data_IF_256892252321
#
_entry.id   IF_256892252321
#
_cell.length_a   1.000
_cell.length_b   1.000
_cell.length_c   1.000
_cell.angle_alpha   90.00
_cell.angle_beta   90.00
_cell.angle_gamma   90.00
#
_symmetry.space_group_name_H-M   'P 1'
#
loop_
_entity.id
_entity.type
_entity.pdbx_description
1 polymer ?
#
# COMPACT_ATOMS: atom_id res chain seq x y z
N UNK A 1 -19.21 9.01 -2.62
CA UNK A 1 -18.12 9.75 -1.97
C UNK A 1 -16.36 9.59 -2.26
N UNK A 2 -16.41 10.55 -2.48
CA UNK A 2 -14.58 10.24 -2.85
C UNK A 2 -14.23 9.46 -2.31
N UNK A 3 -13.48 8.45 -2.14
CA UNK A 3 -12.62 7.57 -1.21
C UNK A 3 -11.05 8.34 -1.47
N UNK A 4 -10.78 8.91 -0.35
CA UNK A 4 -9.61 9.53 0.33
C UNK A 4 -8.36 8.74 -0.43
N UNK A 5 -8.03 8.15 -1.18
CA UNK A 5 -6.89 7.24 -1.42
C UNK A 5 -5.40 8.13 -0.29
N UNK A 6 -5.39 7.38 0.87
CA UNK A 6 -4.48 8.22 1.73
C UNK A 6 -3.57 8.24 1.65
N UNK A 7 -2.27 8.79 2.09
CA UNK A 7 -1.14 9.30 2.49
C UNK A 7 -0.39 7.82 1.75
N UNK A 8 0.51 8.15 0.65
CA UNK A 8 1.47 7.23 0.47
C UNK A 8 3.07 7.60 0.83
N UNK A 9 3.75 6.75 1.68
CA UNK A 9 5.18 7.33 1.54
C UNK A 9 5.85 6.09 1.19
N UNK A 10 7.08 6.59 0.62
CA UNK A 10 8.84 5.32 0.07
C UNK A 10 8.98 5.08 1.04
N UNK A 11 8.98 3.44 1.18
CA UNK A 11 9.38 2.87 2.35
C UNK A 11 10.28 1.85 2.41
N UNK A 12 11.70 1.36 2.85
CA UNK A 12 11.81 0.19 2.64
C UNK A 12 11.93 -0.80 3.42
N UNK A 13 11.60 -2.24 3.21
CA UNK A 13 11.19 -3.19 3.35
C UNK A 13 12.17 -3.66 4.65
N UNK A 14 12.11 -4.17 5.81
CA UNK A 14 12.50 -4.25 6.73
C UNK A 14 13.40 -5.71 6.83
N UNK A 15 13.57 -6.31 5.77
CA UNK A 15 14.24 -7.13 5.57
C UNK A 15 15.49 -7.55 4.72
N UNK A 16 16.14 -8.52 4.89
CA UNK A 16 17.51 -8.67 4.47
C UNK A 16 17.59 -7.92 2.65
N UNK A 17 16.31 -8.25 1.99
CA UNK A 17 16.17 -7.77 0.66
C UNK A 17 15.43 -6.30 0.66
N UNK A 18 16.04 -5.10 0.69
CA UNK A 18 15.73 -3.87 0.84
C UNK A 18 15.11 -3.84 -0.36
N UNK A 19 13.77 -3.96 -0.74
CA UNK A 19 12.92 -3.45 -1.49
C UNK A 19 12.44 -2.33 -1.50
N UNK A 20 12.37 -1.01 -2.58
CA UNK A 20 11.78 -0.22 -2.19
C UNK A 20 10.54 -0.48 -2.68
N UNK A 21 9.36 -0.08 -1.71
CA UNK A 21 7.81 0.22 -1.58
C UNK A 21 7.28 1.77 -1.19
N UNK A 22 6.41 1.18 -1.80
CA UNK A 22 5.16 2.56 -1.13
C UNK A 22 4.54 2.12 -0.24
N UNK A 23 4.16 2.22 1.35
CA UNK A 23 3.43 2.12 2.13
C UNK A 23 2.47 2.98 1.78
N UNK A 24 0.94 2.44 1.83
CA UNK A 24 0.05 3.70 1.92
C UNK A 24 -0.90 3.14 2.56
N UNK A 25 -1.51 4.14 3.30
CA UNK A 25 -2.72 3.97 4.00
C UNK A 25 -4.27 4.30 3.15
N UNK A 26 -5.02 3.23 3.37
CA UNK A 26 -6.63 3.52 2.47
C UNK A 26 -7.25 3.81 3.76
N UNK A 27 -7.81 4.85 3.98
CA UNK A 27 -9.28 5.50 4.98
C UNK A 27 -10.53 5.36 3.77
N UNK A 28 -11.30 4.18 3.35
CA UNK A 28 -12.17 4.64 2.62
C UNK A 28 -13.27 4.30 3.66
N UNK A 29 -14.21 4.86 3.53
CA UNK A 29 -15.51 4.60 5.04
C UNK A 29 -16.18 3.16 4.43
N UNK A 30 -15.88 2.40 3.01
CA UNK A 30 -16.53 1.20 2.70
C UNK A 30 -15.29 0.34 3.53
N UNK A 31 -14.59 0.55 4.30
CA UNK A 31 -13.52 -0.63 5.25
C UNK A 31 -14.02 -0.67 6.60
N UNK A 32 -14.65 -1.20 7.49
CA UNK A 32 -14.41 -1.54 9.00
C UNK A 32 -13.41 -0.38 9.38
N UNK A 33 -12.22 -0.67 8.70
CA UNK A 33 -11.24 0.28 9.40
C UNK A 33 -10.10 0.83 8.43
N UNK A 34 -9.11 1.82 8.98
CA UNK A 34 -8.18 2.02 8.13
C UNK A 34 -6.95 0.86 7.58
N UNK A 35 -7.16 0.64 6.39
CA UNK A 35 -6.19 -0.30 5.96
C UNK A 35 -4.56 0.19 5.18
N UNK A 36 -3.79 -0.55 6.20
CA UNK A 36 -2.22 -0.33 5.66
C UNK A 36 -1.48 -1.41 4.62
N UNK A 37 -1.42 -1.03 3.28
CA UNK A 37 -1.10 -1.19 2.18
C UNK A 37 0.54 -1.16 1.91
N UNK A 38 1.05 -1.81 1.40
CA UNK A 38 2.47 -1.54 0.63
C UNK A 38 2.05 -2.08 -0.45
N UNK A 39 2.72 -0.57 -1.53
CA UNK A 39 3.09 -0.77 -2.87
C UNK A 39 4.14 -1.30 -2.99
N UNK A 40 3.84 -2.46 -4.18
CA UNK A 40 5.21 -2.95 -4.95
C UNK A 40 5.26 -2.10 -6.88
N UNK A 41 5.81 -1.35 -7.16
CA UNK A 41 5.57 -0.63 -9.00
C UNK A 41 6.47 -2.38 -9.84
N UNK A 42 5.89 -2.29 -10.74
CA UNK A 42 6.55 -2.87 -11.53
C UNK A 42 6.81 -2.15 -12.99
N UNK A 43 7.75 -1.79 -12.75
CA UNK A 43 8.89 -0.48 -13.83
C UNK A 43 8.47 -0.68 -15.07
N UNK A 44 8.16 -1.87 -15.58
CA UNK A 44 8.56 -2.63 -17.28
C UNK A 44 6.98 -2.36 -17.49
N UNK A 45 5.51 -2.18 -16.60
CA UNK A 45 4.86 -2.28 -16.94
C UNK A 45 3.79 -1.21 -16.58
N UNK A 46 4.36 -0.17 -15.99
CA UNK A 46 3.27 0.80 -15.51
C UNK A 46 2.63 0.35 -14.35
N UNK A 47 2.49 -0.91 -14.14
CA UNK A 47 1.67 -1.67 -12.92
C UNK A 47 2.01 -1.93 -11.90
N UNK A 48 1.85 -2.03 -10.73
CA UNK A 48 1.85 -2.47 -9.77
C UNK A 48 1.03 -3.08 -8.42
N UNK A 49 1.52 -4.32 -7.80
CA UNK A 49 0.99 -5.44 -6.76
C UNK A 49 0.59 -4.17 -5.33
N UNK A 50 -0.20 -3.97 -4.61
CA UNK A 50 -0.67 -3.72 -3.74
C UNK A 50 -0.87 -4.86 -3.11
N UNK A 51 -0.14 -5.04 -1.87
CA UNK A 51 -0.01 -6.20 -0.80
C UNK A 51 -0.87 -5.54 0.92
N UNK A 52 -1.81 -6.04 1.15
CA UNK A 52 -2.41 -5.50 2.28
C UNK A 52 -3.07 -7.08 2.93
N UNK A 53 -3.10 -6.34 4.70
CA UNK A 53 -3.53 -7.73 5.31
C UNK A 53 -4.36 -7.35 6.58
N UNK A 54 -5.62 -8.13 6.31
CA UNK A 54 -6.43 -7.63 7.47
C UNK A 54 -7.02 -8.70 8.38
N UNK A 55 -6.84 -8.77 9.62
CA UNK A 55 -7.27 -9.96 10.76
C UNK A 55 -8.46 -9.71 10.30
N UNK A 56 -9.25 -11.31 10.12
CA UNK A 56 -10.43 -11.42 9.51
C UNK A 56 -11.30 -11.73 10.94
#
# INVERSE_FOLDING_TARGET
GGAELGAAWRSNSAGEDKKSFLSVELDDPSFAAPVRAAFFENANDGTGALVWSRNR
#
